data_IF_368495391159
#
_entry.id   IF_368495391159
#
_cell.length_a   1.000
_cell.length_b   1.000
_cell.length_c   1.000
_cell.angle_alpha   90.00
_cell.angle_beta   90.00
_cell.angle_gamma   90.00
#
_symmetry.space_group_name_H-M   'P 1'
#
loop_
_entity.id
_entity.type
_entity.pdbx_description
1 polymer ?
#
# COMPACT_ATOMS: atom_id res chain seq x y z
N UNK A 1 17.38 19.91 12.57
CA UNK A 1 16.32 19.16 11.57
C UNK A 1 16.02 17.41 12.38
N UNK A 2 17.58 16.63 12.62
CA UNK A 2 17.78 15.54 12.90
C UNK A 2 17.39 15.04 14.02
N UNK A 3 16.70 15.68 15.09
CA UNK A 3 16.50 15.53 16.39
C UNK A 3 14.52 15.61 16.46
N UNK A 4 13.62 16.04 15.36
CA UNK A 4 12.41 16.64 15.27
C UNK A 4 12.05 15.18 15.04
N UNK A 5 12.77 14.47 13.69
CA UNK A 5 12.06 13.07 13.44
C UNK A 5 12.06 11.66 13.84
N UNK A 6 13.15 11.70 14.64
CA UNK A 6 13.74 11.17 15.81
C UNK A 6 12.66 10.49 16.87
N UNK A 7 11.87 11.91 16.96
CA UNK A 7 10.75 12.17 18.35
C UNK A 7 9.74 11.87 18.11
N UNK A 8 9.09 11.51 16.56
CA UNK A 8 8.26 11.36 16.20
C UNK A 8 8.01 10.31 15.80
N UNK A 9 9.18 9.54 15.57
CA UNK A 9 9.02 7.56 15.26
C UNK A 9 8.92 7.30 17.04
N UNK A 10 9.91 7.51 17.61
CA UNK A 10 9.74 6.98 18.83
C UNK A 10 8.77 7.53 19.55
N UNK A 11 8.12 8.47 19.42
CA UNK A 11 6.55 8.59 19.98
C UNK A 11 5.31 7.61 19.55
N UNK A 12 5.53 7.29 18.25
CA UNK A 12 4.50 6.41 17.58
C UNK A 12 4.80 4.71 17.81
N UNK A 13 6.43 4.79 17.80
CA UNK A 13 6.80 2.96 18.84
C UNK A 13 6.29 2.80 20.24
N UNK A 14 5.99 3.72 21.04
CA UNK A 14 5.81 4.31 22.23
C UNK A 14 3.97 3.83 22.51
N UNK A 15 3.07 4.35 21.41
CA UNK A 15 1.77 3.94 21.46
C UNK A 15 1.65 2.77 20.87
N UNK A 16 2.30 2.31 19.88
CA UNK A 16 2.01 0.97 19.45
C UNK A 16 1.99 -0.12 20.65
N UNK A 17 3.32 0.16 21.14
CA UNK A 17 3.91 -0.85 22.70
C UNK A 17 2.75 -0.96 23.81
N UNK A 18 1.97 0.34 24.14
CA UNK A 18 1.03 0.67 24.85
C UNK A 18 -0.32 0.02 24.29
N UNK A 19 -0.71 -0.45 22.94
CA UNK A 19 -1.69 -0.80 22.82
C UNK A 19 -1.88 -2.42 22.57
N UNK A 20 -0.17 -2.44 22.14
CA UNK A 20 -0.66 -4.46 21.86
C UNK A 20 -0.33 -5.14 23.32
N UNK A 21 0.14 -3.98 24.76
CA UNK A 21 0.04 -4.85 25.96
C UNK A 21 -1.36 -4.46 27.19
N UNK A 22 -2.68 -4.38 26.16
CA UNK A 22 -3.94 -4.39 26.42
C UNK A 22 -4.64 -5.58 26.07
N UNK A 23 -4.28 -6.23 24.60
CA UNK A 23 -5.08 -7.38 24.20
C UNK A 23 -4.10 -8.55 24.64
N UNK A 24 -4.40 -9.01 25.65
CA UNK A 24 -4.02 -10.43 26.19
C UNK A 24 -5.41 -11.17 26.43
N UNK A 25 -5.63 -11.62 25.24
CA UNK A 25 -6.67 -12.68 25.06
C UNK A 25 -7.17 -13.99 26.07
N UNK A 26 -8.18 -13.21 26.97
CA UNK A 26 -8.52 -14.34 28.12
C UNK A 26 -8.98 -15.46 27.28
N UNK A 27 -8.36 -16.71 27.84
CA UNK A 27 -9.10 -18.29 27.54
C UNK A 27 -10.52 -18.06 27.33
N UNK A 28 -11.14 -18.27 26.67
CA UNK A 28 -12.56 -18.18 26.40
C UNK A 28 -12.65 -20.24 26.84
N UNK A 29 -14.04 -20.55 28.14
CA UNK A 29 -14.34 -21.61 28.27
C UNK A 29 -14.98 -22.53 27.04
N UNK A 30 -14.55 -23.45 26.73
CA UNK A 30 -14.60 -25.11 25.58
C UNK A 30 -15.97 -24.45 25.54
N UNK A 31 -17.16 -24.35 26.36
CA UNK A 31 -18.74 -24.10 25.39
C UNK A 31 -19.02 -22.93 25.35
N UNK A 32 -18.31 -21.57 25.61
CA UNK A 32 -18.27 -20.64 24.92
C UNK A 32 -17.90 -20.48 23.42
N UNK A 33 -16.97 -21.21 23.39
CA UNK A 33 -16.55 -21.58 21.93
C UNK A 33 -17.53 -22.33 20.51
N UNK A 34 -17.77 -23.33 21.96
CA UNK A 34 -18.26 -24.15 20.61
C UNK A 34 -20.04 -23.62 20.65
N UNK A 35 -20.68 -22.50 21.39
CA UNK A 35 -21.95 -21.59 21.02
C UNK A 35 -21.74 -20.77 20.01
N UNK A 36 -20.19 -20.10 20.22
CA UNK A 36 -19.65 -18.84 19.07
C UNK A 36 -19.93 -19.32 17.67
N UNK A 37 -19.25 -20.83 17.79
CA UNK A 37 -19.09 -21.12 16.34
C UNK A 37 -19.97 -21.98 15.62
N UNK A 38 -21.13 -22.60 16.62
CA UNK A 38 -23.00 -23.13 16.12
C UNK A 38 -23.50 -21.39 15.73
N UNK A 39 -23.11 -19.96 16.18
CA UNK A 39 -24.32 -19.41 15.86
C UNK A 39 -23.68 -18.35 14.29
N UNK A 40 -21.73 -18.57 14.62
CA UNK A 40 -21.62 -18.55 13.17
C UNK A 40 -21.77 -18.73 12.05
N UNK A 41 -22.01 -20.07 12.43
CA UNK A 41 -22.59 -21.15 11.60
C UNK A 41 -23.86 -20.79 10.98
N UNK A 42 -25.03 -20.74 12.47
CA UNK A 42 -26.02 -20.17 11.63
C UNK A 42 -26.40 -19.21 10.81
N UNK A 43 -25.57 -18.10 11.43
CA UNK A 43 -25.55 -17.12 11.43
C UNK A 43 -25.33 -16.58 9.27
N UNK A 44 -24.09 -17.74 8.68
CA UNK A 44 -23.14 -17.87 7.53
C UNK A 44 -24.63 -18.72 6.68
N UNK A 45 -25.22 -19.49 7.15
CA UNK A 45 -26.42 -20.54 6.73
C UNK A 45 -27.36 -19.81 6.09
N UNK A 46 -27.94 -18.57 7.15
CA UNK A 46 -28.74 -17.55 6.82
C UNK A 46 -28.40 -16.82 5.66
N UNK A 47 -27.43 -16.11 6.00
CA UNK A 47 -26.88 -15.27 4.60
C UNK A 47 -26.64 -15.96 3.61
N UNK A 48 -25.89 -16.97 3.45
CA UNK A 48 -26.73 -17.72 2.33
C UNK A 48 -27.20 -17.96 1.77
N UNK A 49 -28.50 -18.60 2.43
CA UNK A 49 -29.71 -18.69 1.78
C UNK A 49 -30.76 -17.93 1.53
N UNK A 50 -30.31 -16.29 2.34
CA UNK A 50 -31.26 -15.17 2.08
C UNK A 50 -30.73 -14.04 1.00
N UNK A 51 -29.27 -14.15 0.80
CA UNK A 51 -28.48 -13.00 -0.55
C UNK A 51 -29.24 -13.99 -1.91
N UNK A 52 -29.65 -13.07 -2.47
CA UNK A 52 -30.14 -13.80 -3.73
C UNK A 52 -29.30 -13.51 -4.39
N UNK A 53 -28.34 -14.73 -5.55
CA UNK A 53 -27.31 -14.63 -6.16
C UNK A 53 -26.96 -14.24 -7.47
N UNK A 54 -27.79 -13.10 -7.42
CA UNK A 54 -27.94 -11.54 -7.95
C UNK A 54 -27.12 -10.29 -7.13
N UNK A 55 -26.29 -10.52 -6.69
CA UNK A 55 -25.45 -9.71 -5.87
C UNK A 55 -23.99 -9.74 -5.93
N UNK A 56 -23.85 -11.58 -6.55
CA UNK A 56 -22.43 -11.49 -6.90
C UNK A 56 -21.52 -11.18 -7.54
N UNK A 57 -22.00 -10.19 -9.10
CA UNK A 57 -21.52 -9.94 -10.24
C UNK A 57 -20.62 -8.76 -10.07
N UNK A 58 -20.60 -8.10 -8.93
CA UNK A 58 -20.29 -6.43 -8.90
C UNK A 58 -18.17 -6.66 -8.48
N UNK A 59 -18.23 -8.05 -8.31
CA UNK A 59 -16.48 -8.48 -7.84
C UNK A 59 -16.15 -9.14 -8.87
N UNK A 60 -16.76 -9.67 -9.54
CA UNK A 60 -16.30 -11.14 -10.43
C UNK A 60 -16.45 -10.48 -11.59
N UNK A 61 -16.62 -8.88 -11.72
CA UNK A 61 -16.25 -8.05 -13.09
C UNK A 61 -15.07 -8.14 -13.27
N UNK A 62 -13.92 -8.95 -14.09
CA UNK A 62 -12.66 -8.62 -14.50
C UNK A 62 -12.06 -7.80 -13.88
N UNK A 63 -10.71 -7.72 -13.54
CA UNK A 63 -9.23 -7.40 -13.67
C UNK A 63 -9.89 -6.72 -15.47
N UNK A 64 -10.02 -5.26 -15.58
CA UNK A 64 -10.00 -4.57 -16.55
C UNK A 64 -8.67 -5.16 -17.40
N UNK A 65 -8.46 -5.93 -18.13
CA UNK A 65 -7.12 -5.68 -18.78
C UNK A 65 -6.87 -4.82 -19.93
N UNK A 66 -7.11 -3.99 -18.98
CA UNK A 66 -5.98 -2.00 -19.14
C UNK A 66 -5.01 -2.30 -19.86
N UNK A 67 -4.70 -2.48 -21.03
CA UNK A 67 -4.05 -2.83 -22.11
C UNK A 67 -3.79 -1.19 -21.80
N UNK A 68 -2.53 -0.72 -21.27
CA UNK A 68 -2.14 0.01 -20.95
C UNK A 68 -2.22 1.35 -22.14
N UNK A 69 -2.61 2.66 -22.15
CA UNK A 69 -2.66 3.37 -23.32
C UNK A 69 -1.44 3.68 -24.01
N UNK A 70 -1.13 3.29 -25.51
CA UNK A 70 0.02 3.10 -26.07
C UNK A 70 1.35 3.77 -25.57
N UNK A 71 0.39 5.38 -25.35
CA UNK A 71 1.64 6.62 -24.74
C UNK A 71 2.12 5.95 -23.80
N UNK A 72 1.79 5.44 -22.36
CA UNK A 72 2.60 4.80 -21.03
C UNK A 72 3.84 3.59 -21.72
N UNK A 73 2.86 2.47 -22.84
CA UNK A 73 3.84 1.87 -23.20
C UNK A 73 5.33 1.97 -23.67
N UNK A 74 4.88 3.28 -24.68
CA UNK A 74 6.26 3.57 -25.61
C UNK A 74 6.73 4.41 -24.54
N UNK A 75 6.38 4.89 -23.39
CA UNK A 75 7.39 5.74 -22.55
C UNK A 75 8.78 4.44 -21.49
N UNK A 76 8.13 3.66 -21.54
CA UNK A 76 9.23 2.95 -20.68
C UNK A 76 9.16 1.85 -21.53
N UNK A 77 8.96 1.88 -22.74
CA UNK A 77 9.61 0.89 -23.50
C UNK A 77 11.76 1.17 -23.67
N UNK A 78 11.43 -0.47 -23.27
CA UNK A 78 13.32 -0.52 -22.83
C UNK A 78 13.76 -0.13 -21.50
N UNK A 79 13.08 0.34 -20.27
CA UNK A 79 13.75 1.44 -19.15
C UNK A 79 13.19 -0.08 -18.30
N UNK A 80 14.62 0.07 -17.28
CA UNK A 80 14.85 -0.64 -16.16
C UNK A 80 14.12 0.11 -15.08
N UNK A 81 14.66 1.47 -14.89
CA UNK A 81 14.61 2.13 -13.33
C UNK A 81 13.70 3.50 -14.37
N UNK A 82 12.57 3.69 -12.96
CA UNK A 82 12.28 4.87 -12.78
C UNK A 82 12.71 5.53 -11.76
N UNK A 83 12.88 6.92 -11.68
CA UNK A 83 13.28 7.85 -10.21
C UNK A 83 12.51 8.66 -10.46
N UNK A 84 11.44 8.81 -9.25
CA UNK A 84 10.75 9.65 -8.77
C UNK A 84 11.72 10.78 -7.79
N UNK A 85 10.96 11.92 -7.90
CA UNK A 85 12.36 13.01 -7.35
C UNK A 85 11.03 14.57 -6.82
N UNK A 86 11.24 14.68 -5.68
CA UNK A 86 10.53 15.40 -4.86
C UNK A 86 10.18 15.81 -3.76
N UNK A 87 9.49 16.25 -3.10
CA UNK A 87 9.47 16.93 -2.11
C UNK A 87 9.03 16.02 -0.70
N UNK A 88 7.83 16.48 0.25
CA UNK A 88 7.60 15.66 1.32
C UNK A 88 6.54 14.44 1.17
N UNK A 89 5.76 14.81 -0.30
CA UNK A 89 4.85 14.35 -0.15
C UNK A 89 5.48 13.01 -1.19
N UNK A 90 6.31 12.71 -2.36
CA UNK A 90 6.92 11.90 -2.64
C UNK A 90 7.68 11.45 -2.02
N UNK A 91 8.17 11.71 -0.59
CA UNK A 91 9.51 11.13 0.14
C UNK A 91 8.54 9.70 0.73
N UNK A 92 7.40 10.49 1.34
CA UNK A 92 6.38 9.66 1.26
C UNK A 92 5.13 8.93 0.89
N UNK A 93 5.39 9.27 -0.24
CA UNK A 93 4.78 8.52 -1.26
C UNK A 93 5.59 7.14 -1.40
N UNK A 94 6.48 6.32 -0.97
CA UNK A 94 6.82 5.12 -0.29
C UNK A 94 5.94 4.08 0.05
N UNK A 95 5.36 4.78 0.97
CA UNK A 95 4.88 4.01 2.05
C UNK A 95 2.73 3.18 1.40
N UNK A 96 2.66 2.53 2.04
CA UNK A 96 1.16 1.99 1.44
C UNK A 96 0.16 2.87 1.28
N UNK A 97 -0.39 3.18 0.04
CA UNK A 97 -1.53 3.78 -0.53
C UNK A 97 -0.44 4.90 -0.70
N UNK A 98 0.50 5.11 -0.88
CA UNK A 98 0.87 6.08 -1.32
C UNK A 98 1.71 6.42 -2.80
N UNK A 99 1.33 7.54 -3.02
CA UNK A 99 1.52 7.06 -4.92
C UNK A 99 2.83 6.62 -5.88
N UNK A 100 3.76 6.72 -5.14
CA UNK A 100 5.22 6.07 -5.38
C UNK A 100 4.78 4.25 -4.88
N UNK A 101 4.03 3.97 -4.15
CA UNK A 101 4.06 2.60 -3.50
C UNK A 101 2.88 2.16 -5.12
N UNK A 102 1.97 3.46 -5.18
CA UNK A 102 0.76 2.77 -6.19
C UNK A 102 1.48 2.47 -7.26
N UNK A 103 2.08 3.30 -8.56
CA UNK A 103 3.16 3.21 -9.20
C UNK A 103 3.78 2.27 -8.81
N UNK A 104 4.52 1.56 -8.02
CA UNK A 104 4.93 0.11 -7.66
C UNK A 104 3.95 -0.94 -8.44
N UNK A 105 2.90 -0.80 -7.86
CA UNK A 105 2.12 -2.09 -7.12
C UNK A 105 1.61 -2.11 -8.73
N UNK A 106 1.42 -0.54 -9.78
CA UNK A 106 0.53 -1.00 -11.77
C UNK A 106 1.19 -1.20 -11.87
N UNK A 107 2.77 -0.79 -12.03
CA UNK A 107 3.24 -1.46 -12.85
C UNK A 107 3.70 -2.74 -12.72
N UNK A 108 4.01 -3.25 -11.65
CA UNK A 108 4.32 -5.13 -11.58
C UNK A 108 3.21 -5.36 -11.73
N UNK A 109 1.63 -4.99 -12.01
CA UNK A 109 0.55 -5.65 -12.16
C UNK A 109 0.19 -5.88 -13.93
N UNK A 110 0.79 -4.55 -14.44
CA UNK A 110 0.69 -4.19 -16.05
C UNK A 110 1.86 -5.43 -16.73
N UNK A 111 2.79 -5.10 -15.99
CA UNK A 111 3.98 -6.20 -16.84
C UNK A 111 5.15 -7.05 -15.58
N UNK A 112 4.82 -8.08 -15.24
CA UNK A 112 4.95 -9.13 -14.35
C UNK A 112 6.35 -9.23 -14.92
N UNK A 113 6.66 -9.36 -15.97
CA UNK A 113 7.70 -9.63 -16.52
C UNK A 113 8.60 -9.25 -16.64
N UNK A 114 8.50 -7.73 -16.37
CA UNK A 114 9.33 -6.52 -16.67
C UNK A 114 10.28 -5.63 -15.28
N UNK A 115 11.53 -6.43 -15.07
CA UNK A 115 11.66 -5.84 -13.59
C UNK A 115 11.99 -4.16 -13.65
N UNK A 116 11.55 -3.12 -13.84
CA UNK A 116 11.05 -2.40 -13.57
C UNK A 116 11.36 -1.87 -11.69
N UNK A 117 12.45 -1.12 -11.54
CA UNK A 117 12.64 -0.57 -10.31
C UNK A 117 12.23 0.84 -10.16
N UNK A 118 11.64 1.36 -9.05
CA UNK A 118 11.45 2.52 -8.85
C UNK A 118 11.89 3.34 -7.44
N UNK A 119 12.77 4.17 -7.90
CA UNK A 119 13.84 4.75 -6.61
C UNK A 119 13.15 5.99 -6.21
N UNK A 120 12.95 6.33 -5.63
CA UNK A 120 12.19 7.36 -4.36
C UNK A 120 13.49 8.30 -3.75
N UNK A 121 13.71 9.37 -4.38
CA UNK A 121 14.43 9.97 -4.32
C UNK A 121 13.72 11.93 -4.20
N UNK A 122 12.66 11.44 -3.14
CA UNK A 122 11.33 12.73 -2.37
C UNK A 122 12.56 13.04 -1.05
N UNK A 123 12.43 14.15 -0.59
CA UNK A 123 12.99 14.74 0.46
C UNK A 123 12.14 15.96 1.06
N UNK A 124 11.06 15.82 2.38
CA UNK A 124 11.08 16.47 2.47
C UNK A 124 11.20 18.29 3.05
N UNK A 125 10.64 19.11 3.15
CA UNK A 125 10.87 20.81 2.56
C UNK A 125 11.71 20.97 1.31
N UNK A 126 12.00 20.08 0.68
CA UNK A 126 12.76 20.96 -0.86
C UNK A 126 11.34 21.14 -1.88
N UNK A 127 12.09 22.54 -2.21
CA UNK A 127 11.65 23.22 -3.49
C UNK A 127 12.16 23.06 -4.80
N UNK A 128 11.73 23.35 -5.50
CA UNK A 128 12.30 23.31 -6.89
C UNK A 128 13.69 23.66 -7.12
N UNK A 129 14.33 24.54 -6.32
CA UNK A 129 16.09 24.98 -6.25
C UNK A 129 16.45 23.99 -5.65
N UNK A 130 16.37 23.08 -4.78
CA UNK A 130 16.69 22.16 -4.02
C UNK A 130 17.14 21.15 -4.74
N UNK A 131 15.67 20.52 -5.45
CA UNK A 131 15.78 19.64 -6.23
C UNK A 131 16.77 20.01 -7.96
N UNK A 132 16.85 21.02 -8.26
CA UNK A 132 17.30 21.26 -9.28
C UNK A 132 18.81 20.93 -8.79
N UNK A 133 19.44 21.62 -7.38
CA UNK A 133 20.76 21.29 -7.19
C UNK A 133 21.52 19.67 -6.74
N UNK A 134 20.51 18.88 -6.89
CA UNK A 134 20.51 17.79 -6.54
C UNK A 134 20.17 16.84 -7.75
N UNK A 135 19.84 17.26 -9.05
CA UNK A 135 19.17 16.46 -10.11
C UNK A 135 20.36 15.45 -10.14
N UNK A 136 21.19 15.92 -10.69
CA UNK A 136 22.66 15.03 -11.33
C UNK A 136 22.66 13.74 -10.41
N UNK A 137 23.02 14.08 -9.46
CA UNK A 137 23.20 12.84 -8.06
C UNK A 137 21.54 12.04 -8.01
N UNK A 138 20.82 12.68 -7.66
CA UNK A 138 19.53 12.03 -7.39
C UNK A 138 18.77 11.14 -9.07
N UNK A 139 18.84 11.56 -10.03
CA UNK A 139 18.09 11.21 -11.01
C UNK A 139 19.33 10.42 -11.95
N UNK A 140 20.28 11.29 -12.85
CA UNK A 140 21.42 10.78 -13.19
C UNK A 140 22.18 10.01 -12.81
N UNK A 141 22.88 9.94 -11.94
CA UNK A 141 23.93 8.99 -11.59
C UNK A 141 23.65 7.66 -10.46
#
# INVERSE_FOLDING_TARGET
>A
MRLLVKNCIRSADARQAQLSRRESPRPKSRLRQVLIRLALAVIAAIIAFNIPHSLIPVFKESISEATPPPEIQNAIAGKRKIVTVGDSITEAGKYPGGCVWLLQRYLKALYPDRQIAIVNAGICGNKATDMQARFQKDAID
#
